data_IF_509677279833
#
_entry.id   IF_509677279833
#
_cell.length_a   1.000
_cell.length_b   1.000
_cell.length_c   1.000
_cell.angle_alpha   90.00
_cell.angle_beta   90.00
_cell.angle_gamma   90.00
#
_symmetry.space_group_name_H-M   'P 1'
#
loop_
_entity.id
_entity.type
_entity.pdbx_description
1 polymer ?
#
# COMPACT_ATOMS: atom_id res chain seq x y z
N UNK A 1 -18.79 -16.26 -6.08
CA UNK A 1 -17.26 -16.22 -5.52
C UNK A 1 -16.26 -15.42 -6.57
N UNK A 2 -15.90 -14.27 -6.54
CA UNK A 2 -15.18 -13.57 -7.40
C UNK A 2 -13.87 -13.94 -7.60
N UNK A 3 -13.15 -14.38 -8.59
CA UNK A 3 -11.98 -14.38 -8.85
C UNK A 3 -11.03 -13.64 -9.49
N UNK A 4 -9.94 -13.34 -8.35
CA UNK A 4 -8.51 -12.47 -9.21
C UNK A 4 -7.76 -13.46 -9.51
N UNK A 5 -7.47 -12.71 -11.10
CA UNK A 5 -6.07 -13.44 -11.61
C UNK A 5 -4.75 -12.85 -11.17
N UNK A 6 -4.35 -13.33 -10.26
CA UNK A 6 -3.03 -13.05 -9.70
C UNK A 6 -1.85 -13.39 -10.44
N UNK A 7 -1.13 -12.86 -10.98
CA UNK A 7 -0.23 -13.13 -11.98
C UNK A 7 0.88 -11.98 -11.43
N UNK A 8 2.06 -13.03 -10.90
CA UNK A 8 3.21 -12.67 -10.27
C UNK A 8 4.64 -12.78 -11.28
N UNK A 9 5.43 -12.03 -11.00
CA UNK A 9 6.85 -12.71 -11.49
C UNK A 9 7.57 -13.46 -10.54
N UNK A 10 8.46 -14.14 -10.73
CA UNK A 10 8.91 -15.03 -9.53
C UNK A 10 9.65 -14.27 -8.54
N UNK A 11 10.15 -13.03 -8.61
CA UNK A 11 10.83 -13.01 -7.43
C UNK A 11 9.48 -12.07 -6.47
N UNK A 12 8.58 -11.40 -7.23
CA UNK A 12 6.86 -10.96 -6.78
C UNK A 12 6.72 -12.46 -5.94
N UNK A 13 6.89 -13.48 -6.16
CA UNK A 13 5.92 -14.32 -5.67
C UNK A 13 7.10 -14.92 -4.27
N UNK A 14 8.48 -14.59 -4.24
CA UNK A 14 8.69 -14.78 -3.23
C UNK A 14 8.85 -13.67 -2.16
N UNK A 15 8.60 -12.71 -2.05
CA UNK A 15 8.10 -11.41 -1.97
C UNK A 15 6.63 -11.61 -1.16
N UNK A 16 5.52 -12.11 -1.56
CA UNK A 16 4.36 -12.29 -1.93
C UNK A 16 4.63 -13.72 -0.50
N UNK A 17 5.21 -14.81 -0.32
CA UNK A 17 5.14 -15.55 0.63
C UNK A 17 5.84 -15.54 1.59
N UNK A 18 6.24 -14.03 1.94
CA UNK A 18 7.40 -14.41 3.46
C UNK A 18 6.30 -13.66 4.36
N UNK A 19 6.62 -14.32 5.10
CA UNK A 19 5.96 -14.14 6.68
C UNK A 19 6.31 -12.94 7.59
N UNK A 20 7.13 -12.07 6.75
CA UNK A 20 7.70 -10.94 7.53
C UNK A 20 6.92 -9.85 7.53
N UNK A 21 6.31 -9.26 8.99
CA UNK A 21 5.27 -8.66 9.06
C UNK A 21 5.73 -7.14 8.50
N UNK A 22 7.38 -6.65 8.41
CA UNK A 22 7.63 -5.25 7.84
C UNK A 22 8.48 -5.99 6.99
N UNK A 23 8.20 -5.63 5.57
CA UNK A 23 9.30 -5.95 4.54
C UNK A 23 9.74 -4.86 3.85
N UNK A 24 10.92 -4.68 3.15
CA UNK A 24 11.52 -3.73 1.90
C UNK A 24 11.89 -4.47 1.04
N UNK A 25 11.61 -3.65 0.20
CA UNK A 25 11.61 -3.89 -1.27
C UNK A 25 12.50 -2.60 -2.03
N UNK A 26 14.33 -2.97 -2.70
CA UNK A 26 14.25 -2.35 -3.00
C UNK A 26 14.69 -3.00 -4.32
N UNK A 27 13.73 -2.50 -5.49
CA UNK A 27 13.70 -2.97 -6.83
C UNK A 27 13.97 -1.51 -7.79
N UNK A 28 14.44 -1.95 -9.11
CA UNK A 28 14.65 -1.14 -9.85
C UNK A 28 13.52 -0.53 -10.74
N UNK A 29 13.01 0.48 -10.94
CA UNK A 29 12.13 0.70 -11.81
C UNK A 29 11.76 0.22 -13.04
N UNK A 30 10.31 -0.47 -13.54
CA UNK A 30 10.06 -0.94 -14.28
C UNK A 30 9.96 -2.81 -13.63
N UNK A 31 10.30 -3.26 -12.22
CA UNK A 31 10.54 -4.44 -12.52
C UNK A 31 8.78 -4.85 -12.01
N UNK A 32 7.86 -4.17 -12.08
CA UNK A 32 6.72 -4.94 -11.67
C UNK A 32 6.09 -4.71 -9.78
N UNK A 33 6.75 -3.78 -9.48
CA UNK A 33 6.88 -3.40 -7.71
C UNK A 33 5.63 -3.00 -7.66
N UNK A 34 5.07 -1.91 -8.19
CA UNK A 34 3.64 -1.40 -8.40
C UNK A 34 2.71 -2.10 -8.19
N UNK A 35 2.98 -2.92 -8.93
CA UNK A 35 1.82 -4.17 -9.45
C UNK A 35 1.31 -5.20 -8.07
N UNK A 36 2.83 -5.52 -7.86
CA UNK A 36 3.13 -5.90 -6.74
C UNK A 36 2.27 -5.69 -5.49
N UNK A 37 1.80 -4.00 -5.34
CA UNK A 37 1.45 -3.74 -4.52
C UNK A 37 0.56 -3.25 -4.44
N UNK A 38 -0.05 -3.20 -5.52
CA UNK A 38 -1.65 -3.17 -5.88
C UNK A 38 -2.15 -4.47 -5.95
N UNK A 39 -1.77 -5.77 -5.85
CA UNK A 39 -1.94 -6.65 -5.65
C UNK A 39 -2.22 -7.23 -4.12
N UNK A 40 -0.66 -7.08 -3.42
CA UNK A 40 -1.16 -6.78 -1.79
C UNK A 40 -2.02 -6.05 -1.46
N UNK A 41 -2.35 -5.10 -1.69
CA UNK A 41 -3.68 -4.15 -1.59
C UNK A 41 -5.07 -4.36 -1.10
N UNK A 42 -5.10 -5.19 -2.76
CA UNK A 42 -6.50 -5.81 -2.91
C UNK A 42 -6.64 -6.88 -1.86
N UNK A 43 -5.83 -7.62 -1.51
CA UNK A 43 -5.66 -8.75 -0.91
C UNK A 43 -6.03 -8.69 0.26
N UNK A 44 -4.65 -8.09 0.94
CA UNK A 44 -4.61 -7.90 2.47
C UNK A 44 -6.35 -6.97 2.11
N UNK A 45 -7.14 -5.92 1.59
CA UNK A 45 -7.55 -5.42 2.34
C UNK A 45 -9.05 -6.41 2.11
N UNK A 46 -9.09 -7.26 1.29
CA UNK A 46 -10.18 -8.72 0.98
C UNK A 46 -10.38 -9.32 2.29
N UNK A 47 -9.16 -9.53 3.19
CA UNK A 47 -8.74 -10.28 4.59
C UNK A 47 -9.19 -9.22 5.63
N UNK A 48 -9.48 -8.27 5.32
CA UNK A 48 -9.46 -6.94 6.70
C UNK A 48 -10.92 -6.49 6.23
N UNK A 49 -11.55 -7.44 6.49
CA UNK A 49 -13.13 -7.11 6.62
C UNK A 49 -14.00 -6.00 7.95
N UNK A 50 -14.05 -4.69 6.78
CA UNK A 50 -14.61 -3.49 6.96
C UNK A 50 -13.26 -3.08 7.79
N UNK A 51 -12.11 -3.24 7.54
CA UNK A 51 -10.39 -2.05 8.03
C UNK A 51 -10.48 -1.69 6.95
N UNK A 52 -9.18 -1.28 7.17
CA UNK A 52 -8.64 -0.14 6.04
C UNK A 52 -6.82 -0.30 5.78
N UNK A 53 -6.82 -0.15 4.59
CA UNK A 53 -4.92 -0.19 4.17
C UNK A 53 -5.15 0.72 3.40
N UNK A 54 -4.08 1.48 3.17
CA UNK A 54 -3.22 2.20 3.12
C UNK A 54 -2.22 2.17 1.99
N UNK A 55 -2.16 2.82 0.78
CA UNK A 55 -1.11 2.90 0.19
C UNK A 55 -0.60 4.60 0.16
N UNK A 56 1.06 4.61 0.42
CA UNK A 56 1.33 5.95 0.45
C UNK A 56 2.10 6.38 -0.50
N UNK A 57 2.13 7.58 -0.82
CA UNK A 57 3.49 8.00 -1.52
C UNK A 57 4.15 9.30 -1.07
N UNK A 58 5.24 9.83 -1.44
CA UNK A 58 5.24 10.86 -1.11
C UNK A 58 4.72 12.29 -0.81
N UNK A 59 3.47 12.28 -2.65
CA UNK A 59 2.97 13.31 -2.69
C UNK A 59 1.48 12.57 -2.83
N UNK A 60 0.31 13.01 -2.60
CA UNK A 60 -1.19 13.06 -3.00
C UNK A 60 -0.79 12.43 -4.24
N UNK A 61 -0.72 13.42 -4.69
CA UNK A 61 -1.26 13.42 -6.75
C UNK A 61 -0.03 12.44 -7.23
N UNK A 62 1.21 12.18 -6.52
CA UNK A 62 1.93 11.04 -7.30
C UNK A 62 1.11 9.08 -7.04
N UNK A 63 0.80 9.21 -5.23
CA UNK A 63 0.04 8.30 -5.10
C UNK A 63 -1.22 8.09 -5.97
N UNK A 64 -1.93 9.08 -6.32
CA UNK A 64 -2.98 8.69 -7.61
C UNK A 64 -2.35 8.69 -8.90
N UNK A 65 -1.48 8.92 -9.51
CA UNK A 65 -0.94 8.84 -10.98
C UNK A 65 0.22 7.34 -10.59
N UNK A 66 -0.02 6.80 -9.74
CA UNK A 66 1.19 5.62 -9.81
C UNK A 66 -0.08 4.28 -9.42
N UNK A 67 -1.23 4.55 -8.45
CA UNK A 67 -2.30 3.48 -7.99
C UNK A 67 -3.07 3.55 -8.15
N UNK A 68 -4.00 4.50 -8.44
CA UNK A 68 -5.36 4.87 -8.80
C UNK A 68 -6.30 3.92 -9.97
N UNK A 69 -5.79 3.93 -11.11
CA UNK A 69 -6.15 3.43 -12.40
C UNK A 69 -5.91 2.09 -12.24
N UNK A 70 -4.10 1.30 -11.27
CA UNK A 70 -3.93 0.11 -11.48
C UNK A 70 -5.01 -0.83 -10.62
N UNK A 71 -5.37 -0.22 -9.63
CA UNK A 71 -6.20 -0.42 -8.57
C UNK A 71 -7.85 -0.68 -8.94
N UNK A 72 -8.47 0.06 -10.10
CA UNK A 72 -9.60 -0.08 -10.37
C UNK A 72 -9.75 -0.98 -11.26
N UNK A 73 -8.94 -0.95 -12.47
CA UNK A 73 -8.41 -2.29 -13.46
C UNK A 73 -7.77 -3.93 -12.57
N UNK A 74 -6.94 -3.99 -11.64
CA UNK A 74 -6.77 -5.12 -10.87
C UNK A 74 -7.37 -5.69 -10.22
N UNK A 75 -8.48 -4.67 -9.44
CA UNK A 75 -9.46 -4.86 -8.10
C UNK A 75 -10.77 -4.89 -8.64
N UNK A 76 -11.28 -4.48 -9.93
CA UNK A 76 -12.46 -4.46 -10.70
C UNK A 76 -13.49 -5.83 -10.13
N UNK A 77 -13.29 -6.63 -10.05
CA UNK A 77 -14.07 -7.69 -9.61
C UNK A 77 -14.75 -7.46 -8.40
N UNK A 78 -14.10 -6.81 -7.45
CA UNK A 78 -13.89 -6.84 -6.45
C UNK A 78 -14.45 -5.35 -5.40
N UNK A 79 -14.26 -4.91 -6.36
CA UNK A 79 -15.00 -3.22 -5.66
C UNK A 79 -16.39 -3.23 -5.54
N UNK A 80 -17.06 -2.64 -4.37
CA UNK A 80 -18.12 -2.13 -4.63
C UNK A 80 -18.25 -0.59 -4.63
N UNK A 81 -17.74 -0.10 -4.74
CA UNK A 81 -17.21 1.66 -4.83
C UNK A 81 -16.26 2.22 -4.94
N UNK A 82 -15.88 3.21 -5.63
CA UNK A 82 -14.75 4.39 -5.46
C UNK A 82 -15.10 5.74 -5.72
N UNK A 83 -14.54 6.39 -5.04
CA UNK A 83 -14.64 7.62 -5.20
C UNK A 83 -13.05 8.18 -5.01
N UNK A 84 -12.53 9.03 -6.45
CA UNK A 84 -11.75 9.86 -7.40
C UNK A 84 -11.49 11.20 -6.03
N UNK A 85 -12.24 12.17 -6.04
CA UNK A 85 -12.08 12.92 -4.99
C UNK A 85 -11.17 12.61 -3.81
N UNK A 86 -11.78 11.62 -2.80
CA UNK A 86 -11.08 11.40 -1.38
C UNK A 86 -10.25 10.66 -1.89
N UNK A 87 -9.71 9.46 -3.42
CA UNK A 87 -8.95 8.65 -3.45
C UNK A 87 -8.98 6.83 -2.03
N UNK A 88 -10.15 7.20 -2.22
CA UNK A 88 -10.74 5.70 -1.74
C UNK A 88 -11.73 4.43 -2.71
N UNK A 89 -11.29 3.56 -2.50
CA UNK A 89 -12.20 2.48 -2.87
C UNK A 89 -12.76 1.30 -1.71
N UNK A 90 -14.01 1.46 -2.44
CA UNK A 90 -14.27 0.28 -0.77
C UNK A 90 -14.70 -1.34 -1.78
N UNK A 91 -14.06 -2.11 -1.09
CA UNK A 91 -14.05 -3.55 -1.28
C UNK A 91 -15.59 -3.97 -0.95
N UNK A 92 -16.29 -5.41 -2.02
CA UNK A 92 -17.14 -6.32 -1.47
C UNK A 92 -17.67 -6.49 0.39
N UNK A 93 -16.16 -6.80 0.70
CA UNK A 93 -16.59 -6.88 1.94
C UNK A 93 -16.73 -5.88 3.03
N UNK A 94 -16.73 -4.94 2.76
CA UNK A 94 -16.66 -3.00 3.25
C UNK A 94 -15.50 -2.87 4.10
N UNK A 95 -14.18 -3.44 3.42
CA UNK A 95 -13.11 -2.92 3.33
C UNK A 95 -12.82 -1.17 2.55
N UNK A 96 -11.99 -0.69 3.29
CA UNK A 96 -11.68 0.63 2.49
C UNK A 96 -10.00 0.51 1.98
N UNK A 97 -9.52 1.00 0.34
CA UNK A 97 -8.00 1.01 0.34
C UNK A 97 -8.03 2.27 0.03
N UNK A 98 -7.27 3.40 0.83
CA UNK A 98 -7.12 4.94 0.42
C UNK A 98 -5.78 4.94 -0.06
N UNK A 99 -5.66 6.08 -0.81
CA UNK A 99 -4.29 6.45 -1.67
C UNK A 99 -3.90 7.49 -0.65
N UNK A 100 -2.50 8.12 -0.09
CA UNK A 100 -2.42 8.93 0.43
C UNK A 100 -0.96 9.79 0.31
N UNK A 101 -1.12 10.92 0.43
CA UNK A 101 0.33 11.40 0.33
C UNK A 101 1.10 11.41 1.86
N UNK A 102 2.27 11.43 2.15
CA UNK A 102 2.86 11.74 2.96
C UNK A 102 3.08 13.51 3.37
N UNK A 103 3.17 13.86 2.34
CA UNK A 103 2.83 15.61 2.41
C UNK A 103 1.38 16.04 3.07
N UNK A 104 0.88 15.27 3.02
CA UNK A 104 -0.39 15.33 4.30
C UNK A 104 -0.56 14.55 5.32
N UNK A 105 0.25 14.71 6.19
CA UNK A 105 0.18 13.83 7.66
C UNK A 105 -0.42 13.89 8.25
N UNK A 106 -1.48 14.72 8.36
CA UNK A 106 -2.89 15.35 9.16
C UNK A 106 -3.82 14.22 8.79
N UNK A 107 -3.99 13.84 7.51
CA UNK A 107 -5.20 13.22 6.61
C UNK A 107 -4.87 11.35 7.30
N UNK A 108 -3.82 11.05 8.00
CA UNK A 108 -3.26 9.73 8.32
C UNK A 108 -3.38 9.98 9.89
N UNK A 109 -3.54 10.51 10.76
CA UNK A 109 -3.67 10.58 12.05
C UNK A 109 -4.78 9.98 12.46
N UNK A 110 -4.66 9.07 13.71
CA UNK A 110 -5.49 8.39 14.45
C UNK A 110 -6.20 7.47 13.79
N UNK A 111 -5.88 7.03 12.71
CA UNK A 111 -6.46 5.47 11.96
C UNK A 111 -5.49 4.32 12.26
N UNK A 112 -6.81 3.07 12.19
CA UNK A 112 -6.31 2.16 12.29
C UNK A 112 -5.80 0.91 11.28
N UNK A 113 -5.08 0.60 11.07
CA UNK A 113 -4.83 0.38 9.82
C UNK A 113 -4.34 -1.24 9.91
N UNK A 114 -5.16 -2.43 8.72
CA UNK A 114 -4.23 -3.76 8.68
C UNK A 114 -2.96 -3.90 7.96
N UNK A 115 -2.73 -2.96 6.79
CA UNK A 115 -1.90 -3.23 6.01
C UNK A 115 -1.31 -2.00 5.11
N UNK A 116 -0.13 -1.52 5.08
CA UNK A 116 0.26 -0.15 4.33
C UNK A 116 1.42 -0.83 3.83
N UNK A 117 1.36 -0.10 2.54
CA UNK A 117 2.37 0.37 1.36
C UNK A 117 3.40 1.74 1.61
N UNK A 118 4.19 2.00 1.83
CA UNK A 118 4.88 3.24 1.37
C UNK A 118 5.69 2.95 0.60
N UNK A 119 5.59 3.63 -0.74
CA UNK A 119 6.26 3.74 -1.89
C UNK A 119 7.14 4.62 -1.88
N UNK A 120 8.62 4.49 -2.75
CA UNK A 120 9.47 5.68 -2.65
C UNK A 120 9.82 6.43 -1.18
N UNK A 121 9.84 5.59 -0.20
CA UNK A 121 9.85 5.38 1.52
C UNK A 121 11.35 6.54 1.58
N UNK A 122 12.43 6.61 0.94
CA UNK A 122 13.30 7.27 1.04
C UNK A 122 13.42 8.71 0.63
N UNK A 123 12.30 9.17 0.22
CA UNK A 123 11.88 10.34 -0.21
C UNK A 123 10.61 11.13 0.80
N UNK A 124 10.41 10.51 1.99
CA UNK A 124 9.51 10.70 2.52
C UNK A 124 10.45 10.76 4.01
N UNK A 125 9.25 12.05 5.08
CA UNK A 125 9.97 12.36 6.32
C UNK A 125 10.27 11.11 7.29
N UNK A 126 10.71 10.31 8.06
CA UNK A 126 10.86 9.40 8.57
C UNK A 126 10.05 8.94 10.10
N UNK A 127 9.52 10.77 10.49
CA UNK A 127 8.71 10.69 11.37
C UNK A 127 7.01 10.17 11.27
N UNK A 128 6.75 10.37 9.62
CA UNK A 128 5.51 9.82 9.10
C UNK A 128 5.27 8.38 9.06
N UNK A 129 6.17 7.70 9.11
CA UNK A 129 6.24 6.23 9.14
C UNK A 129 6.43 6.14 10.99
N UNK A 130 7.32 6.49 11.44
CA UNK A 130 7.77 6.37 12.91
C UNK A 130 6.48 6.88 14.39
N UNK A 131 5.94 8.08 14.31
CA UNK A 131 4.82 8.68 14.74
C UNK A 131 3.33 8.52 14.35
N UNK A 132 3.39 8.32 13.15
CA UNK A 132 1.80 8.27 12.59
C UNK A 132 1.44 6.78 12.06
N UNK A 133 2.30 6.43 11.08
CA UNK A 133 1.66 5.05 10.38
C UNK A 133 2.00 3.95 11.28
N UNK A 134 3.31 3.83 11.87
CA UNK A 134 3.50 2.39 12.72
C UNK A 134 2.71 2.22 14.18
N UNK A 135 1.95 3.32 14.41
CA UNK A 135 1.34 3.22 15.30
C UNK A 135 -0.16 2.68 15.19
N UNK A 136 -0.28 3.25 13.62
CA UNK A 136 -1.96 3.10 13.48
C UNK A 136 -1.58 1.69 13.04
N UNK A 137 -0.69 0.80 12.85
CA UNK A 137 -0.65 -0.65 12.62
C UNK A 137 -0.59 -1.41 13.70
N UNK A 138 -0.07 -0.73 15.40
CA UNK A 138 -0.46 -1.56 15.89
C UNK A 138 -1.27 -2.16 16.75
N UNK A 139 -2.49 -1.23 16.47
CA UNK A 139 -3.92 -1.57 16.70
C UNK A 139 -4.58 -2.95 16.62
N UNK A 140 -4.06 -3.42 15.31
CA UNK A 140 -4.35 -4.08 14.54
C UNK A 140 -3.72 -5.40 14.24
N UNK A 141 -2.64 -5.15 14.87
CA UNK A 141 -1.05 -6.31 14.55
C UNK A 141 -0.68 -6.13 12.88
N UNK A 142 -1.20 -4.78 12.15
CA UNK A 142 -0.89 -5.09 10.77
C UNK A 142 0.03 -4.86 10.25
N UNK A 143 0.56 -5.62 9.01
CA UNK A 143 1.70 -5.47 8.70
C UNK A 143 2.02 -4.25 7.21
N UNK A 144 3.26 -4.07 7.41
CA UNK A 144 3.99 -3.18 5.58
C UNK A 144 4.71 -3.26 4.99
N UNK A 145 4.47 -2.63 3.58
CA UNK A 145 5.41 -3.14 2.99
C UNK A 145 6.17 -1.86 2.25
N UNK A 146 7.33 -1.42 2.28
CA UNK A 146 8.06 -0.50 2.03
C UNK A 146 8.68 -0.82 0.75
N UNK A 147 8.73 0.14 -0.21
CA UNK A 147 9.13 0.31 -1.46
C UNK A 147 10.07 1.06 -1.62
N UNK A 148 11.25 0.73 -2.76
CA UNK A 148 11.67 1.83 -3.23
C UNK A 148 12.70 1.55 -4.46
N UNK A 149 13.40 2.67 -4.56
CA UNK A 149 14.15 2.45 -6.03
C UNK A 149 15.78 2.61 -5.37
N UNK A 150 16.82 1.90 -5.54
CA UNK A 150 18.43 1.93 -5.37
C UNK A 150 18.49 3.57 -5.42
N UNK A 151 19.28 4.28 -4.17
CA UNK A 151 19.51 5.98 -4.96
C UNK A 151 20.71 5.61 -4.02
N UNK A 152 21.61 4.85 -3.55
CA UNK A 152 22.58 5.27 -2.87
C UNK A 152 22.17 5.08 -1.34
N UNK A 153 22.80 5.91 -0.18
CA UNK A 153 22.75 5.45 1.14
C UNK A 153 21.64 6.95 1.67
N UNK A 154 20.80 6.33 2.39
CA UNK A 154 19.64 6.94 2.97
C UNK A 154 18.95 6.10 3.86
N UNK A 155 17.90 6.48 4.83
CA UNK A 155 17.09 5.74 5.51
C UNK A 155 16.69 4.68 5.38
N UNK A 156 16.33 4.13 3.97
CA UNK A 156 15.98 3.23 3.37
C UNK A 156 16.83 1.80 3.76
N UNK A 157 18.26 2.29 3.82
CA UNK A 157 18.86 1.24 3.95
C UNK A 157 20.10 1.07 5.36
N UNK A 158 19.14 2.17 6.01
CA UNK A 158 19.86 2.19 7.63
C UNK A 158 18.77 1.22 8.36
#
# INVERSE_FOLDING_TARGET
MTDLNVSLLPWQQKVWNDPIRFQVIAAGRRTGKSRLAAWKLIIEGLGATKGSVFYVAPTQGQARDIMWDMLLELGNPVIASSHVNNLQIKLINGATIALKGADRPETMRGVSLKFLVMDEYADMKPEVWEQILRPALADQKGSAMFIGTPMGRNHFYD
#
